data_IF_789166804505
#
_entry.id   IF_789166804505
#
_cell.length_a   1.000
_cell.length_b   1.000
_cell.length_c   1.000
_cell.angle_alpha   90.00
_cell.angle_beta   90.00
_cell.angle_gamma   90.00
#
_symmetry.space_group_name_H-M   'P 1'
#
loop_
_entity.id
_entity.type
_entity.pdbx_description
1 polymer ?
#
# COMPACT_ATOMS: atom_id res chain seq x y z
N UNK A 1 -17.94 -28.93 -40.72
CA UNK A 1 -17.91 -30.33 -39.55
C UNK A 1 -16.41 -30.86 -39.57
N UNK A 2 -15.83 -31.14 -40.75
CA UNK A 2 -14.44 -31.01 -41.02
C UNK A 2 -13.16 -30.51 -40.25
N UNK A 3 -13.69 -29.24 -40.56
CA UNK A 3 -12.72 -28.03 -39.42
C UNK A 3 -12.91 -27.90 -38.39
N UNK A 4 -14.05 -28.55 -37.38
CA UNK A 4 -14.09 -28.00 -36.08
C UNK A 4 -13.19 -28.94 -35.22
N UNK A 5 -12.95 -30.05 -35.77
CA UNK A 5 -12.48 -31.19 -35.05
C UNK A 5 -10.57 -30.99 -35.15
N UNK A 6 -10.47 -29.69 -36.18
CA UNK A 6 -8.66 -30.02 -35.94
C UNK A 6 -8.65 -28.93 -35.07
N UNK A 7 -9.43 -27.59 -35.06
CA UNK A 7 -9.29 -26.61 -34.13
C UNK A 7 -9.32 -26.70 -32.53
N UNK A 8 -10.62 -27.97 -32.73
CA UNK A 8 -10.75 -28.44 -31.15
C UNK A 8 -9.14 -29.04 -31.05
N UNK A 9 -8.91 -29.76 -31.60
CA UNK A 9 -7.44 -30.49 -31.30
C UNK A 9 -6.62 -29.68 -31.23
N UNK A 10 -6.45 -28.54 -31.42
CA UNK A 10 -5.03 -27.83 -31.71
C UNK A 10 -5.75 -26.83 -30.62
N UNK A 11 -6.71 -26.60 -29.73
CA UNK A 11 -7.38 -26.13 -28.64
C UNK A 11 -6.89 -26.76 -27.34
N UNK A 12 -7.29 -28.00 -27.19
CA UNK A 12 -6.82 -28.80 -26.26
C UNK A 12 -5.34 -29.55 -26.24
N UNK A 13 -4.35 -29.84 -27.55
CA UNK A 13 -3.13 -29.50 -27.31
C UNK A 13 -2.65 -28.14 -26.44
N UNK A 14 -3.00 -27.03 -27.14
CA UNK A 14 -2.59 -25.92 -26.58
C UNK A 14 -2.91 -25.90 -25.03
N UNK A 15 -3.92 -25.82 -24.45
CA UNK A 15 -4.38 -26.00 -23.10
C UNK A 15 -3.62 -26.82 -22.63
N UNK A 16 -3.31 -28.64 -23.10
CA UNK A 16 -2.56 -29.43 -22.66
C UNK A 16 -1.10 -28.73 -22.39
N UNK A 17 -0.35 -28.40 -23.37
CA UNK A 17 0.95 -27.66 -23.04
C UNK A 17 1.03 -26.60 -22.16
N UNK A 18 -0.22 -25.52 -22.22
CA UNK A 18 -0.02 -25.00 -20.82
C UNK A 18 -0.28 -24.98 -19.72
N UNK A 19 -0.98 -26.14 -19.28
CA UNK A 19 -1.20 -27.01 -18.00
C UNK A 19 -0.32 -27.63 -17.80
N UNK A 20 0.87 -28.12 -18.81
CA UNK A 20 2.06 -28.83 -18.29
C UNK A 20 3.01 -28.15 -18.04
N UNK A 21 2.95 -27.24 -18.59
CA UNK A 21 3.92 -26.15 -18.14
C UNK A 21 3.74 -25.29 -16.74
N UNK A 22 2.57 -25.31 -16.59
CA UNK A 22 2.26 -24.31 -15.11
C UNK A 22 2.02 -25.27 -14.12
N UNK A 23 1.92 -27.00 -14.46
CA UNK A 23 2.03 -28.26 -13.64
C UNK A 23 3.89 -28.27 -13.11
N UNK A 24 4.68 -28.14 -13.75
CA UNK A 24 6.08 -28.41 -14.03
C UNK A 24 6.15 -27.40 -13.05
N UNK A 25 5.73 -25.97 -13.20
CA UNK A 25 6.07 -24.85 -12.88
C UNK A 25 6.04 -25.32 -11.05
N UNK A 26 4.37 -25.41 -11.18
CA UNK A 26 3.98 -25.66 -9.31
C UNK A 26 4.87 -26.89 -9.17
N UNK A 27 5.44 -27.65 -9.18
CA UNK A 27 5.82 -29.27 -8.76
C UNK A 27 7.46 -28.50 -8.50
N UNK A 28 8.14 -27.85 -9.31
CA UNK A 28 9.61 -26.82 -9.20
C UNK A 28 9.55 -26.41 -8.04
N UNK A 29 8.13 -25.14 -7.75
CA UNK A 29 7.92 -24.54 -6.55
C UNK A 29 8.24 -24.58 -5.48
N UNK A 30 6.77 -26.33 -5.43
CA UNK A 30 7.10 -27.11 -4.36
C UNK A 30 8.37 -27.42 -3.78
N UNK A 31 9.09 -27.80 -4.45
CA UNK A 31 10.62 -28.74 -4.25
C UNK A 31 11.53 -27.54 -4.08
N UNK A 32 11.40 -26.36 -4.00
CA UNK A 32 12.39 -25.55 -3.36
C UNK A 32 11.60 -25.08 -2.42
N UNK A 33 10.47 -25.07 -1.91
CA UNK A 33 9.51 -24.54 -0.66
C UNK A 33 9.91 -25.48 0.12
N UNK A 34 10.04 -26.91 -0.29
CA UNK A 34 10.55 -28.08 0.86
C UNK A 34 11.76 -27.52 1.40
N UNK A 35 12.81 -26.70 1.12
CA UNK A 35 14.02 -26.77 1.38
C UNK A 35 14.25 -25.46 2.36
N UNK A 36 13.24 -24.80 2.79
CA UNK A 36 13.15 -23.44 3.32
C UNK A 36 12.13 -23.26 4.50
N UNK A 37 12.62 -23.09 5.70
CA UNK A 37 11.82 -23.00 6.81
C UNK A 37 10.42 -22.48 6.95
N UNK A 38 9.49 -22.37 7.03
CA UNK A 38 7.99 -22.24 7.13
C UNK A 38 7.09 -23.64 7.68
N UNK A 39 5.64 -22.84 7.81
CA UNK A 39 4.91 -23.75 8.21
C UNK A 39 4.64 -24.59 7.13
N UNK A 40 4.14 -26.21 7.64
CA UNK A 40 4.22 -27.57 6.80
C UNK A 40 2.89 -27.07 5.72
N UNK A 41 3.36 -27.05 4.51
CA UNK A 41 2.60 -27.12 3.15
C UNK A 41 1.89 -28.45 2.86
N UNK A 42 0.68 -28.41 2.58
CA UNK A 42 -0.30 -29.27 1.89
C UNK A 42 0.10 -30.05 0.35
N UNK A 43 0.12 -30.94 -0.15
CA UNK A 43 0.33 -31.59 -1.66
C UNK A 43 -0.53 -30.02 -2.39
N UNK A 44 -0.16 -29.95 -3.34
CA UNK A 44 -0.48 -29.13 -4.47
C UNK A 44 -0.87 -27.93 -3.98
N UNK A 45 -1.80 -27.61 -3.09
CA UNK A 45 -2.20 -26.31 -2.60
C UNK A 45 -1.07 -25.59 -1.50
N UNK A 46 -0.30 -25.89 -0.78
CA UNK A 46 0.49 -25.24 -0.59
C UNK A 46 -0.27 -24.88 1.34
N UNK A 47 -0.17 -23.72 1.64
CA UNK A 47 -0.51 -23.12 3.20
C UNK A 47 -1.82 -22.13 2.76
N UNK A 48 -2.61 -22.39 1.26
CA UNK A 48 -3.78 -21.58 1.15
C UNK A 48 -5.13 -22.26 2.50
N UNK A 49 -4.83 -23.24 2.68
CA UNK A 49 -6.07 -23.97 3.04
C UNK A 49 -5.80 -23.49 4.84
N UNK A 50 -4.71 -22.94 5.30
CA UNK A 50 -4.47 -22.51 6.56
C UNK A 50 -5.21 -21.29 6.61
N UNK A 51 -5.31 -20.69 5.36
CA UNK A 51 -5.24 -19.05 5.42
C UNK A 51 -7.06 -19.12 4.96
N UNK A 52 -7.42 -20.20 4.70
CA UNK A 52 -9.16 -19.82 3.60
C UNK A 52 -10.10 -19.80 4.79
N UNK A 53 -10.09 -20.05 6.19
CA UNK A 53 -11.10 -19.52 7.12
C UNK A 53 -10.29 -18.27 7.73
N UNK A 54 -9.90 -17.92 7.88
CA UNK A 54 -8.95 -17.24 8.84
C UNK A 54 -9.72 -15.60 8.17
N UNK A 55 -9.85 -14.23 8.90
CA UNK A 55 -10.51 -13.13 8.80
C UNK A 55 -8.79 -12.18 8.43
N UNK A 56 -8.47 -11.41 7.93
CA UNK A 56 -7.07 -10.49 7.66
C UNK A 56 -6.64 -10.30 8.78
N UNK A 57 -7.24 -10.15 10.12
CA UNK A 57 -6.64 -9.98 11.24
C UNK A 57 -6.22 -11.07 11.84
N UNK A 58 -6.89 -12.29 11.92
CA UNK A 58 -6.15 -13.85 11.78
C UNK A 58 -4.96 -14.20 11.07
N UNK A 59 -5.29 -13.54 10.16
CA UNK A 59 -3.92 -13.59 8.86
C UNK A 59 -2.83 -13.36 9.07
N UNK A 60 -2.69 -12.12 9.75
CA UNK A 60 -1.73 -10.92 10.34
C UNK A 60 -1.23 -11.97 11.25
N UNK A 61 -1.96 -12.36 12.42
CA UNK A 61 -1.47 -12.85 13.74
C UNK A 61 -0.70 -14.22 13.60
N UNK A 62 -1.32 -15.05 12.84
CA UNK A 62 -1.02 -16.62 12.31
C UNK A 62 0.83 -16.37 11.67
N UNK A 63 0.70 -15.08 11.19
CA UNK A 63 1.80 -14.80 10.27
C UNK A 63 3.24 -14.01 11.13
N UNK A 64 2.69 -13.43 11.79
CA UNK A 64 3.48 -13.01 13.11
C UNK A 64 3.56 -14.26 14.35
N UNK A 65 2.76 -15.01 14.43
CA UNK A 65 2.88 -16.06 15.59
C UNK A 65 4.18 -16.56 14.89
N UNK A 66 4.21 -17.28 13.73
CA UNK A 66 4.58 -18.44 12.85
C UNK A 66 6.50 -17.47 12.31
N UNK A 67 6.52 -16.62 12.22
CA UNK A 67 7.79 -15.88 12.48
C UNK A 67 8.22 -15.80 13.77
N UNK A 68 7.58 -15.22 14.94
CA UNK A 68 8.33 -15.39 16.22
C UNK A 68 9.02 -17.02 16.48
N UNK A 69 8.35 -17.97 16.20
CA UNK A 69 8.43 -19.24 16.48
C UNK A 69 9.36 -19.46 15.65
N UNK A 70 9.24 -19.26 14.75
CA UNK A 70 10.62 -19.36 14.17
C UNK A 70 12.14 -18.46 13.60
N UNK A 71 12.07 -17.61 14.76
CA UNK A 71 13.11 -16.07 14.75
C UNK A 71 13.40 -17.26 16.28
N UNK A 72 12.76 -17.72 17.37
CA UNK A 72 13.45 -18.07 18.37
C UNK A 72 13.91 -19.25 18.52
N UNK A 73 13.90 -20.58 17.49
CA UNK A 73 14.07 -21.65 16.69
C UNK A 73 15.56 -21.10 16.30
N UNK A 74 16.36 -20.06 15.84
CA UNK A 74 17.26 -19.70 15.23
C UNK A 74 17.42 -19.48 13.66
N UNK A 75 16.22 -19.42 12.67
CA UNK A 75 15.95 -18.78 11.43
C UNK A 75 15.95 -17.90 11.09
N UNK A 76 16.46 -17.16 9.92
CA UNK A 76 16.47 -15.93 9.79
C UNK A 76 15.86 -15.62 8.64
N UNK A 77 14.63 -16.75 7.86
CA UNK A 77 14.19 -16.21 7.04
C UNK A 77 12.47 -16.96 7.28
N UNK A 78 11.44 -17.09 6.87
CA UNK A 78 10.26 -17.72 6.46
C UNK A 78 9.38 -17.56 5.02
N UNK A 79 8.86 -18.72 5.06
CA UNK A 79 8.05 -19.29 3.52
C UNK A 79 6.65 -19.06 3.73
N UNK A 80 6.02 -19.12 2.77
CA UNK A 80 4.61 -18.90 2.43
C UNK A 80 4.36 -19.40 0.83
N UNK A 81 4.03 -21.00 0.95
CA UNK A 81 3.99 -21.43 -0.24
C UNK A 81 2.07 -21.06 -0.80
N UNK A 82 2.13 -21.10 -1.87
CA UNK A 82 1.06 -20.59 -2.41
C UNK A 82 0.92 -21.51 -4.10
N UNK A 83 -0.19 -21.60 -4.79
CA UNK A 83 -0.09 -22.23 -6.53
C UNK A 83 0.60 -21.51 -6.99
N UNK A 84 1.92 -22.26 -7.21
CA UNK A 84 2.67 -21.39 -8.21
C UNK A 84 3.28 -20.22 -7.39
N UNK A 85 3.46 -19.85 -6.32
CA UNK A 85 4.42 -18.89 -5.62
C UNK A 85 4.75 -19.24 -4.51
N UNK A 86 5.86 -18.72 -4.34
CA UNK A 86 6.74 -18.50 -3.19
C UNK A 86 7.08 -17.43 -2.83
N UNK A 87 6.89 -17.15 -1.36
CA UNK A 87 6.76 -15.79 -0.66
C UNK A 87 7.42 -16.24 0.33
N UNK A 88 8.76 -15.57 0.84
CA UNK A 88 9.96 -15.27 1.51
C UNK A 88 10.20 -14.49 2.49
N UNK A 89 10.11 -14.11 3.40
CA UNK A 89 10.11 -13.12 4.60
C UNK A 89 11.15 -13.49 5.07
N UNK A 90 12.11 -12.38 5.13
CA UNK A 90 13.50 -12.03 6.29
C UNK A 90 12.50 -11.72 7.59
N UNK A 91 13.14 -12.36 9.04
CA UNK A 91 12.76 -11.99 10.45
C UNK A 91 13.93 -11.55 10.76
N UNK A 92 14.99 -11.07 10.57
CA UNK A 92 15.75 -10.47 11.01
C UNK A 92 16.27 -9.44 10.16
N UNK A 93 17.00 -8.01 11.00
CA UNK A 93 17.52 -6.90 10.37
C UNK A 93 18.52 -7.50 9.34
N UNK A 94 19.36 -8.10 9.32
CA UNK A 94 20.39 -8.65 8.81
C UNK A 94 20.10 -9.31 7.51
N UNK A 95 19.25 -10.41 7.37
CA UNK A 95 18.06 -10.60 6.04
C UNK A 95 17.71 -10.10 5.21
N UNK A 96 16.94 -8.71 5.97
CA UNK A 96 16.58 -7.46 5.69
C UNK A 96 17.03 -7.01 4.83
N UNK A 97 18.22 -6.45 5.17
CA UNK A 97 19.40 -5.70 4.91
C UNK A 97 20.03 -5.99 3.87
N UNK A 98 20.33 -7.34 3.41
CA UNK A 98 20.78 -7.89 2.16
C UNK A 98 19.62 -7.78 1.34
N UNK A 99 18.30 -7.70 1.88
CA UNK A 99 17.28 -7.39 0.25
C UNK A 99 17.16 -6.19 0.11
N UNK A 100 16.96 -5.09 1.17
CA UNK A 100 16.94 -3.69 1.09
C UNK A 100 17.97 -2.91 0.26
N UNK A 101 19.24 -3.81 0.94
CA UNK A 101 20.41 -3.37 -0.14
C UNK A 101 19.83 -4.21 -1.37
N UNK A 102 19.24 -4.57 -2.32
CA UNK A 102 19.71 -5.02 -3.51
C UNK A 102 19.54 -3.59 -4.78
N UNK A 103 20.42 -3.28 -5.87
CA UNK A 103 20.57 -2.54 -6.86
C UNK A 103 19.95 -2.99 -8.08
N UNK A 104 19.61 -4.60 -8.00
CA UNK A 104 19.31 -5.31 -9.17
C UNK A 104 18.20 -5.99 -8.95
N UNK A 105 17.67 -5.90 -7.62
CA UNK A 105 15.97 -7.07 -7.35
C UNK A 105 15.11 -5.60 -7.23
N UNK A 106 14.99 -4.82 -8.07
CA UNK A 106 14.23 -3.77 -7.74
C UNK A 106 12.62 -4.04 -8.35
N UNK A 107 12.78 -5.33 -8.71
CA UNK A 107 10.99 -5.55 -9.65
C UNK A 107 10.28 -5.81 -8.15
N UNK A 108 8.94 -5.16 -8.59
CA UNK A 108 7.96 -5.21 -7.56
C UNK A 108 7.23 -6.88 -7.69
N UNK A 109 6.67 -7.35 -6.59
CA UNK A 109 6.11 -8.61 -6.44
C UNK A 109 4.50 -8.21 -7.78
N UNK A 110 4.43 -9.80 -8.29
CA UNK A 110 3.35 -10.24 -9.49
C UNK A 110 1.87 -8.98 -9.09
N UNK A 111 1.90 -9.15 -7.69
CA UNK A 111 0.57 -8.50 -7.13
C UNK A 111 0.33 -6.71 -7.63
N UNK A 112 1.76 -6.14 -7.58
CA UNK A 112 1.59 -4.68 -8.34
C UNK A 112 0.84 -4.83 -9.66
N UNK A 113 0.99 -5.70 -10.65
CA UNK A 113 0.26 -6.35 -11.96
C UNK A 113 -1.29 -5.06 -12.03
N UNK A 114 -1.65 -5.79 -10.94
CA UNK A 114 -3.40 -4.93 -10.73
C UNK A 114 -3.09 -3.51 -11.26
N UNK A 115 -2.18 -2.92 -10.27
CA UNK A 115 -2.39 -1.42 -10.35
C UNK A 115 -1.59 -0.75 -11.84
N UNK A 116 -1.17 -1.74 -12.26
CA UNK A 116 -0.32 -1.34 -13.73
C UNK A 116 -1.65 -0.30 -14.59
N UNK A 117 -2.44 -1.12 -14.77
CA UNK A 117 -3.78 -0.37 -15.14
C UNK A 117 -4.21 1.00 -14.83
N UNK A 118 -4.31 1.12 -13.37
CA UNK A 118 -4.12 2.50 -13.37
C UNK A 118 -2.72 3.78 -13.50
N UNK A 119 -1.78 2.72 -12.67
CA UNK A 119 -0.50 3.81 -12.38
C UNK A 119 0.24 3.53 -13.77
N UNK A 120 0.29 2.78 -14.74
CA UNK A 120 1.28 2.57 -16.03
C UNK A 120 2.79 1.90 -15.49
N UNK A 121 3.67 2.87 -16.61
CA UNK A 121 5.16 2.72 -16.43
C UNK A 121 4.78 3.68 -15.44
N UNK A 122 5.65 3.48 -14.13
CA UNK A 122 5.91 4.48 -12.95
C UNK A 122 6.92 4.15 -12.20
N UNK A 123 7.42 5.03 -11.07
CA UNK A 123 8.58 4.69 -10.55
C UNK A 123 8.34 3.46 -9.65
N UNK A 124 6.82 3.58 -8.96
CA UNK A 124 6.87 2.41 -8.38
C UNK A 124 6.87 1.30 -9.05
N UNK A 125 5.85 1.04 -9.88
CA UNK A 125 5.88 -0.47 -11.16
C UNK A 125 7.17 -1.37 -11.60
N UNK A 126 7.81 0.20 -12.22
CA UNK A 126 9.06 0.04 -12.91
C UNK A 126 10.04 -1.12 -12.42
N UNK A 127 10.35 -2.20 -12.80
CA UNK A 127 11.92 -2.72 -12.20
C UNK A 127 13.30 -1.94 -12.47
N UNK A 128 14.28 -2.39 -12.13
CA UNK A 128 15.70 -2.59 -12.63
C UNK A 128 15.89 -2.08 -14.05
N UNK A 129 16.14 -0.60 -14.37
CA UNK A 129 16.74 -0.48 -15.83
C UNK A 129 16.59 1.27 -15.31
N UNK A 130 17.14 1.54 -16.84
CA UNK A 130 17.51 2.65 -17.15
C UNK A 130 15.89 3.90 -17.43
N UNK A 131 14.34 2.95 -17.74
CA UNK A 131 13.50 3.71 -17.48
C UNK A 131 13.11 4.36 -15.42
N UNK A 132 13.49 3.10 -15.09
CA UNK A 132 13.08 3.48 -13.89
C UNK A 132 14.16 4.64 -12.99
N UNK A 133 15.39 4.21 -13.54
CA UNK A 133 16.55 5.20 -13.14
C UNK A 133 16.19 6.98 -13.66
N UNK A 134 15.64 6.77 -14.77
CA UNK A 134 14.93 8.04 -15.77
C UNK A 134 13.78 8.59 -14.28
N UNK A 135 13.36 7.94 -14.69
CA UNK A 135 11.61 8.34 -13.70
C UNK A 135 11.75 8.86 -12.42
N UNK A 136 13.02 7.67 -11.69
CA UNK A 136 13.10 8.74 -10.31
C UNK A 136 13.94 9.65 -10.48
N UNK A 137 14.70 9.92 -11.48
CA UNK A 137 15.85 11.38 -11.30
C UNK A 137 14.60 12.64 -11.98
N UNK A 138 13.66 12.30 -12.95
CA UNK A 138 12.45 13.23 -12.54
C UNK A 138 11.44 13.24 -11.36
N UNK A 139 11.38 12.51 -10.71
CA UNK A 139 10.35 12.79 -9.42
C UNK A 139 11.02 13.29 -8.15
N UNK A 140 12.55 12.59 -8.09
CA UNK A 140 12.80 12.77 -6.45
C UNK A 140 13.20 14.25 -6.22
N UNK A 141 13.61 15.32 -7.15
CA UNK A 141 13.87 16.68 -6.63
C UNK A 141 12.74 17.16 -6.16
N UNK A 142 11.15 17.10 -6.91
CA UNK A 142 9.87 17.73 -6.14
C UNK A 142 9.90 17.22 -4.33
N UNK A 143 10.59 16.06 -4.43
CA UNK A 143 10.34 15.68 -2.73
C UNK A 143 11.77 15.87 -2.16
N UNK A 144 12.62 16.86 -2.63
CA UNK A 144 13.88 17.55 -1.87
C UNK A 144 13.39 18.26 -1.16
N UNK A 145 14.28 18.68 0.55
CA UNK A 145 14.14 19.14 1.43
C UNK A 145 13.60 20.52 0.86
N UNK A 146 14.31 20.99 -0.08
CA UNK A 146 14.53 22.46 -0.08
C UNK A 146 13.10 22.92 -1.09
N UNK A 147 12.38 21.78 -1.41
CA UNK A 147 10.99 22.23 -2.26
C UNK A 147 9.78 22.27 -0.91
N UNK A 148 10.06 21.57 0.02
CA UNK A 148 9.28 21.22 0.99
C UNK A 148 8.35 22.01 1.65
N UNK A 149 9.46 22.86 2.07
CA UNK A 149 9.32 24.25 2.38
C UNK A 149 8.30 25.00 2.10
N UNK A 150 8.29 24.97 0.78
CA UNK A 150 6.94 25.64 -0.17
C UNK A 150 6.10 24.77 -0.07
N UNK A 151 5.86 24.04 0.56
CA UNK A 151 4.63 23.15 0.70
C UNK A 151 3.90 23.69 1.86
N UNK A 152 4.38 24.01 3.11
CA UNK A 152 4.14 24.07 4.12
C UNK A 152 2.50 24.64 4.01
N UNK A 153 2.63 25.90 3.32
CA UNK A 153 1.72 26.94 3.45
C UNK A 153 -0.07 25.77 3.03
N UNK A 154 0.51 25.05 1.75
CA UNK A 154 -0.82 24.38 1.43
C UNK A 154 -1.00 23.17 2.32
N UNK A 155 0.23 22.83 3.39
CA UNK A 155 0.01 21.97 4.55
C UNK A 155 -0.86 22.06 5.88
N UNK A 156 -0.42 23.50 5.59
CA UNK A 156 -1.58 24.12 7.12
C UNK A 156 -2.78 24.57 5.88
N UNK A 157 -3.15 24.75 5.54
CA UNK A 157 -4.32 25.16 5.10
C UNK A 157 -5.31 23.59 4.78
N UNK A 158 -4.76 22.84 4.43
CA UNK A 158 -5.83 21.96 4.08
C UNK A 158 -6.47 20.76 5.69
N UNK A 159 -4.96 21.38 6.39
CA UNK A 159 -5.17 20.62 8.16
C UNK A 159 -5.91 21.86 9.01
N UNK A 160 -5.84 22.97 8.98
CA UNK A 160 -6.73 23.89 8.95
C UNK A 160 -8.61 23.32 9.01
N UNK A 161 -8.36 23.17 7.65
CA UNK A 161 -9.77 23.08 7.47
C UNK A 161 -10.29 21.20 7.63
N UNK A 162 -9.48 20.30 7.90
CA UNK A 162 -9.61 19.16 8.82
C UNK A 162 -10.08 19.40 9.81
N UNK A 163 -9.31 20.52 11.15
CA UNK A 163 -9.94 20.75 12.11
C UNK A 163 -10.91 21.72 12.00
N UNK A 164 -11.50 22.54 11.20
CA UNK A 164 -12.71 23.19 11.27
C UNK A 164 -14.54 22.14 11.14
N UNK A 165 -13.46 21.36 10.33
CA UNK A 165 -14.78 20.10 10.14
C UNK A 165 -14.60 19.26 11.47
N UNK A 166 -13.51 19.01 12.34
CA UNK A 166 -13.40 18.00 13.08
C UNK A 166 -14.42 19.24 15.00
N UNK A 167 -14.07 20.35 14.85
CA UNK A 167 -14.52 21.32 15.85
C UNK A 167 -16.39 21.06 15.88
N UNK A 168 -16.84 20.44 15.23
CA UNK A 168 -18.50 20.07 15.38
C UNK A 168 -18.66 18.86 16.45
N UNK A 169 -17.92 17.48 16.29
CA UNK A 169 -17.43 16.54 17.02
C UNK A 169 -16.84 17.10 18.42
N UNK A 170 -16.30 18.11 18.47
CA UNK A 170 -15.91 18.60 19.92
C UNK A 170 -16.48 19.06 20.48
N UNK A 171 -17.68 19.70 20.06
CA UNK A 171 -18.46 20.37 20.29
C UNK A 171 -19.78 19.88 20.55
N UNK A 172 -20.16 19.22 20.22
CA UNK A 172 -21.36 17.80 20.17
C UNK A 172 -20.68 16.83 21.59
N UNK A 173 -19.30 16.50 21.63
CA UNK A 173 -19.05 15.15 22.32
C UNK A 173 -19.13 14.45 21.78
N UNK A 174 -19.80 14.19 20.71
CA UNK A 174 -19.81 12.85 19.63
C UNK A 174 -18.40 11.79 19.33
N UNK A 175 -18.39 10.98 19.13
CA UNK A 175 -16.85 10.15 18.93
C UNK A 175 -16.68 10.07 17.51
N UNK A 176 -16.15 10.89 16.89
CA UNK A 176 -15.65 10.42 15.67
C UNK A 176 -14.44 9.37 15.18
N UNK A 177 -14.59 8.59 13.54
CA UNK A 177 -13.21 8.39 13.58
C UNK A 177 -12.77 8.60 12.76
N UNK A 178 -11.18 9.10 12.90
CA UNK A 178 -10.25 10.12 12.69
C UNK A 178 -9.93 9.73 11.24
N UNK A 179 -9.55 8.29 11.11
CA UNK A 179 -9.10 7.78 9.59
C UNK A 179 -9.65 8.24 8.52
N UNK A 180 -10.80 8.31 8.51
CA UNK A 180 -11.53 9.01 7.20
C UNK A 180 -11.24 10.62 6.67
N UNK A 181 -11.06 11.10 8.37
CA UNK A 181 -10.71 12.88 7.73
C UNK A 181 -9.15 12.76 7.62
N UNK A 182 -8.44 12.07 8.25
CA UNK A 182 -6.32 12.55 7.77
C UNK A 182 -6.23 11.67 6.13
N UNK A 183 -7.67 10.74 5.84
CA UNK A 183 -7.27 10.13 4.63
C UNK A 183 -7.66 11.01 3.56
N UNK A 184 -8.60 12.07 3.62
CA UNK A 184 -9.41 13.28 2.63
C UNK A 184 -8.59 14.43 2.99
N UNK A 185 -8.30 14.70 4.07
CA UNK A 185 -7.44 15.63 4.42
C UNK A 185 -5.71 15.54 3.81
N UNK A 186 -5.05 14.52 3.86
CA UNK A 186 -4.03 13.65 3.43
C UNK A 186 -4.01 13.90 1.63
N UNK A 187 -5.18 13.70 1.18
CA UNK A 187 -5.34 13.77 -0.58
C UNK A 187 -5.64 15.17 -0.98
N UNK A 188 -6.30 15.96 -0.33
CA UNK A 188 -6.37 17.40 -0.92
C UNK A 188 -4.83 17.85 -0.58
N UNK A 189 -3.82 17.63 0.34
CA UNK A 189 -2.50 18.11 0.54
C UNK A 189 -1.78 17.43 -0.43
N UNK A 190 -1.96 16.09 -1.49
CA UNK A 190 -0.83 16.17 -2.18
C UNK A 190 -0.92 16.52 -3.53
N UNK A 191 -2.64 16.59 -3.39
CA UNK A 191 -3.07 17.38 -4.54
C UNK A 191 -2.85 18.94 -5.03
N UNK A 192 -2.51 19.90 -3.55
CA UNK A 192 -2.42 20.95 -3.43
C UNK A 192 -0.50 20.97 -3.88
N UNK A 193 -0.16 20.25 -3.43
CA UNK A 193 1.41 20.72 -3.23
C UNK A 193 1.68 19.92 -4.53
N UNK A 194 1.62 18.57 -4.99
CA UNK A 194 2.08 17.54 -6.04
C UNK A 194 1.87 18.44 -7.46
N UNK A 195 0.32 18.28 -7.28
CA UNK A 195 -0.73 18.50 -8.58
C UNK A 195 -1.03 19.79 -9.11
N UNK A 196 -1.20 21.10 -8.48
CA UNK A 196 -1.53 22.54 -8.14
C UNK A 196 -3.04 22.92 -7.86
N UNK A 197 -3.57 21.68 -7.64
CA UNK A 197 -5.59 21.89 -7.93
C UNK A 197 -5.79 21.11 -6.27
N UNK A 198 -7.11 22.31 -6.25
CA UNK A 198 -7.48 21.62 -5.35
C UNK A 198 -8.86 21.08 -5.43
N UNK A 199 -9.29 19.37 -4.83
CA UNK A 199 -10.14 18.81 -5.03
C UNK A 199 -11.33 18.86 -4.49
N UNK A 200 -11.01 19.31 -2.69
CA UNK A 200 -12.08 19.52 -1.93
C UNK A 200 -12.54 18.46 -1.47
N UNK A 201 -11.51 17.23 -1.22
CA UNK A 201 -12.54 15.98 -0.94
C UNK A 201 -12.66 15.69 0.62
N UNK A 202 -12.46 17.10 1.30
CA UNK A 202 -12.55 16.76 2.99
C UNK A 202 -14.39 17.08 3.07
N UNK A 203 -14.59 17.80 2.37
CA UNK A 203 -16.27 18.93 2.16
C UNK A 203 -16.63 17.36 1.54
N UNK A 204 -16.56 17.09 0.19
CA UNK A 204 -17.02 16.28 -0.99
C UNK A 204 -16.44 14.22 -0.16
N UNK A 205 -16.81 13.76 0.78
CA UNK A 205 -16.30 12.56 0.64
C UNK A 205 -17.22 11.17 -0.20
N UNK A 206 -17.89 11.75 -1.11
CA UNK A 206 -18.65 10.54 -2.00
C UNK A 206 -17.49 11.94 -3.34
N UNK A 207 -16.88 12.19 -3.44
CA UNK A 207 -15.91 12.56 -4.57
C UNK A 207 -15.54 11.45 -5.53
N UNK A 208 -15.80 11.18 -7.15
CA UNK A 208 -15.79 10.38 -7.91
C UNK A 208 -14.61 9.13 -7.52
N UNK A 209 -13.78 10.07 -7.62
CA UNK A 209 -12.46 10.13 -7.38
C UNK A 209 -11.95 9.00 -6.08
N UNK A 210 -12.06 9.26 -5.10
CA UNK A 210 -12.43 8.94 -3.89
C UNK A 210 -12.84 7.60 -3.66
N UNK A 211 -13.81 7.25 -4.01
CA UNK A 211 -14.55 6.21 -4.08
C UNK A 211 -14.04 5.35 -4.96
N UNK A 212 -13.78 5.64 -6.00
CA UNK A 212 -12.81 4.37 -7.13
C UNK A 212 -11.56 4.09 -6.96
N UNK A 213 -10.92 5.25 -5.71
CA UNK A 213 -9.77 4.39 -5.44
C UNK A 213 -9.99 3.68 -4.05
N UNK A 214 -10.82 3.74 -3.30
CA UNK A 214 -11.43 2.87 -2.68
C UNK A 214 -12.00 1.53 -3.02
N UNK A 215 -12.33 1.46 -4.06
CA UNK A 215 -13.67 0.40 -4.62
C UNK A 215 -12.56 -0.54 -5.03
N UNK A 216 -11.06 0.25 -6.33
CA UNK A 216 -10.44 -0.25 -6.95
C UNK A 216 -9.55 -1.25 -5.89
N UNK A 217 -8.96 -0.28 -4.69
CA UNK A 217 -7.86 -1.40 -3.81
C UNK A 217 -8.95 -2.41 -3.01
N UNK A 218 -9.98 -2.52 -2.91
CA UNK A 218 -10.63 -3.63 -2.26
C UNK A 218 -11.15 -4.79 -3.00
N UNK A 219 -11.60 -4.05 -4.49
CA UNK A 219 -10.83 -5.30 -5.72
C UNK A 219 -9.62 -5.95 -5.73
N UNK A 220 -8.53 -4.94 -5.64
CA UNK A 220 -7.14 -5.43 -5.82
C UNK A 220 -7.11 -6.78 -4.41
N UNK A 221 -7.40 -6.31 -3.19
CA UNK A 221 -7.34 -6.95 -2.47
C UNK A 221 -8.02 -8.21 -2.79
N UNK A 222 -9.14 -8.33 -3.20
CA UNK A 222 -10.36 -9.60 -3.14
C UNK A 222 -9.47 -9.75 -4.29
N UNK A 223 -8.87 -9.77 -5.22
CA UNK A 223 -8.01 -10.76 -6.74
C UNK A 223 -6.53 -11.17 -6.10
N UNK A 224 -6.21 -10.33 -5.31
CA UNK A 224 -4.76 -10.83 -4.48
C UNK A 224 -5.66 -12.27 -3.63
N UNK A 225 -6.39 -11.87 -2.93
CA UNK A 225 -6.42 -13.37 -1.81
C UNK A 225 -7.13 -14.77 -2.44
N UNK A 226 -8.25 -14.14 -3.61
CA UNK A 226 -9.15 -15.21 -3.83
C UNK A 226 -8.46 -16.02 -5.24
N UNK A 227 -8.58 -17.20 -4.84
CA UNK A 227 -7.93 -18.23 -5.88
C UNK A 227 -8.78 -18.16 -7.63
N UNK A 228 -10.26 -18.19 -6.78
CA UNK A 228 -11.02 -17.76 -8.58
C UNK A 228 -10.73 -16.71 -9.02
N UNK A 229 -10.35 -15.66 -8.53
CA UNK A 229 -10.73 -14.09 -9.19
C UNK A 229 -9.45 -14.09 -9.19
N UNK A 230 -8.08 -15.09 -9.23
CA UNK A 230 -6.72 -15.37 -10.00
C UNK A 230 -6.88 -15.75 -11.35
N UNK A 231 -7.88 -16.24 -11.66
CA UNK A 231 -8.50 -17.21 -12.86
C UNK A 231 -8.60 -15.96 -14.30
N UNK A 232 -8.21 -15.61 -14.71
CA UNK A 232 -8.31 -14.48 -15.92
C UNK A 232 -9.93 -14.28 -16.53
N UNK A 233 -10.26 -15.31 -16.70
CA UNK A 233 -12.06 -16.30 -17.54
C UNK A 233 -12.86 -16.30 -16.09
N UNK A 234 -12.26 -16.73 -15.43
CA UNK A 234 -13.62 -16.24 -14.22
C UNK A 234 -13.65 -14.81 -13.79
N UNK A 235 -12.81 -13.91 -13.63
CA UNK A 235 -12.33 -12.50 -13.24
C UNK A 235 -13.24 -11.79 -14.06
N UNK A 236 -13.07 -12.25 -15.78
CA UNK A 236 -14.08 -11.24 -16.57
C UNK A 236 -15.17 -11.93 -16.64
N UNK A 237 -15.78 -13.70 -16.95
CA UNK A 237 -17.19 -13.87 -16.44
C UNK A 237 -17.65 -13.49 -15.64
N UNK A 238 -17.19 -12.93 -14.48
CA UNK A 238 -18.22 -12.82 -13.35
C UNK A 238 -18.22 -11.12 -13.26
N UNK A 239 -17.67 -10.48 -14.34
CA UNK A 239 -17.81 -8.78 -14.48
C UNK A 239 -17.09 -8.11 -13.86
N UNK A 240 -15.77 -8.65 -12.62
CA UNK A 240 -14.76 -7.87 -12.52
C UNK A 240 -14.01 -7.28 -13.35
N UNK A 241 -13.50 -7.77 -14.47
CA UNK A 241 -12.59 -6.72 -15.14
C UNK A 241 -13.84 -5.90 -15.42
N UNK A 242 -15.17 -5.55 -16.33
CA UNK A 242 -15.67 -4.16 -16.22
C UNK A 242 -15.73 -3.43 -14.99
N UNK A 243 -15.95 -3.87 -13.92
CA UNK A 243 -15.69 -2.57 -13.10
C UNK A 243 -14.23 -2.42 -12.58
N UNK A 244 -13.17 -3.22 -12.81
CA UNK A 244 -12.11 -2.70 -12.82
C UNK A 244 -11.42 -1.61 -13.62
N UNK A 245 -12.10 -1.89 -15.17
CA UNK A 245 -12.01 -0.62 -16.11
C UNK A 245 -12.71 0.65 -15.56
N UNK A 246 -13.69 0.16 -14.96
CA UNK A 246 -14.77 1.97 -15.02
C UNK A 246 -13.92 2.51 -13.52
N UNK A 247 -13.23 1.91 -12.47
CA UNK A 247 -12.87 2.60 -11.95
C UNK A 247 -11.28 3.06 -12.31
N UNK A 248 -10.65 2.72 -12.75
CA UNK A 248 -9.38 3.03 -13.93
C UNK A 248 -9.84 3.94 -14.87
N UNK A 249 -10.78 3.81 -15.24
CA UNK A 249 -11.22 4.90 -16.42
C UNK A 249 -11.81 6.20 -15.27
N UNK A 250 -12.36 6.42 -14.01
CA UNK A 250 -12.53 7.15 -13.32
C UNK A 250 -10.98 8.41 -12.44
N UNK A 251 -10.05 7.03 -12.15
CA UNK A 251 -9.17 7.50 -11.84
C UNK A 251 -7.98 8.11 -12.69
N UNK A 252 -7.77 7.94 -14.05
CA UNK A 252 -6.94 8.21 -15.29
C UNK A 252 -7.75 9.89 -15.33
N UNK A 253 -8.98 9.82 -15.62
CA UNK A 253 -10.15 10.78 -15.89
C UNK A 253 -9.89 11.82 -14.94
N UNK A 254 -9.59 11.95 -13.87
CA UNK A 254 -9.26 12.81 -12.68
C UNK A 254 -8.09 13.50 -12.97
N UNK A 255 -6.89 12.56 -13.05
CA UNK A 255 -5.21 12.77 -13.22
C UNK A 255 -5.18 13.84 -14.63
N UNK A 256 -6.16 13.56 -15.71
CA UNK A 256 -6.08 14.78 -16.66
C UNK A 256 -6.39 15.90 -16.49
N UNK A 257 -8.04 15.86 -15.96
CA UNK A 257 -8.64 17.20 -15.79
C UNK A 257 -7.84 17.97 -14.55
N UNK A 258 -6.78 17.48 -14.01
CA UNK A 258 -6.13 18.01 -12.87
C UNK A 258 -4.81 18.75 -13.53
N UNK A 259 -4.42 17.75 -14.78
CA UNK A 259 -3.36 18.31 -15.60
C UNK A 259 -3.50 19.51 -16.08
N UNK A 260 -5.10 19.54 -16.67
CA UNK A 260 -5.37 20.89 -17.57
C UNK A 260 -5.24 22.12 -16.14
N UNK A 261 -5.89 22.17 -15.14
CA UNK A 261 -5.65 23.21 -14.45
C UNK A 261 -4.89 23.33 -13.86
N UNK A 262 -4.01 24.86 -13.40
CA UNK A 262 -2.92 25.03 -12.64
C UNK A 262 -3.31 26.68 -12.00
N UNK A 263 -3.17 26.57 -10.82
CA UNK A 263 -3.27 27.85 -10.21
C UNK A 263 -2.52 28.06 -9.09
N UNK A 264 -2.00 29.14 -8.12
CA UNK A 264 -1.01 29.11 -7.83
C UNK A 264 -1.23 29.61 -6.38
N UNK A 265 -0.13 29.69 -5.14
CA UNK A 265 -0.61 29.49 -3.50
C UNK A 265 -0.59 31.00 -3.83
N UNK A 266 -1.23 30.88 -2.00
CA UNK A 266 -1.37 32.26 -1.37
C UNK A 266 -0.68 32.36 -0.01
N UNK A 267 -0.09 33.44 0.62
CA UNK A 267 0.42 32.88 1.93
C UNK A 267 -0.13 33.46 3.13
N UNK A 268 -0.29 33.22 4.29
CA UNK A 268 -0.09 33.94 5.71
C UNK A 268 -0.06 32.91 6.79
N UNK A 269 0.71 32.92 7.64
CA UNK A 269 0.79 33.06 9.61
C UNK A 269 0.85 31.13 9.80
N UNK A 270 1.23 30.07 9.37
CA UNK A 270 1.47 29.12 9.30
C UNK A 270 2.71 28.60 9.69
N UNK A 271 2.70 27.25 10.40
CA UNK A 271 3.40 26.49 11.00
C UNK A 271 4.58 26.03 9.87
N UNK A 272 5.93 27.28 10.40
CA UNK A 272 6.98 27.15 9.46
C UNK A 272 8.24 25.96 9.57
N UNK A 273 9.07 26.44 8.16
CA UNK A 273 10.32 25.15 8.35
C UNK A 273 11.09 25.64 10.16
N UNK A 274 11.38 26.43 10.41
CA UNK A 274 12.21 26.46 11.24
C UNK A 274 11.53 26.16 12.67
N UNK A 275 10.02 26.14 12.77
CA UNK A 275 9.75 25.27 14.16
C UNK A 275 9.49 23.56 13.94
N UNK A 276 9.76 23.42 12.46
CA UNK A 276 9.02 21.77 12.40
C UNK A 276 10.77 21.18 12.95
N UNK A 277 11.90 22.04 12.18
CA UNK A 277 13.10 21.38 12.83
C UNK A 277 13.66 21.27 14.39
N UNK A 278 12.62 21.41 15.20
CA UNK A 278 12.99 21.61 16.60
C UNK A 278 11.74 20.47 16.84
N UNK A 279 11.13 19.82 16.33
CA UNK A 279 10.50 18.52 16.49
C UNK A 279 10.87 17.24 16.64
N UNK A 280 11.96 16.89 17.42
CA UNK A 280 12.82 16.09 17.88
C UNK A 280 12.08 15.05 18.45
N UNK A 281 11.14 15.03 19.52
CA UNK A 281 10.22 14.35 20.10
C UNK A 281 9.05 13.49 19.22
N UNK A 282 8.34 14.73 18.83
CA UNK A 282 7.32 14.18 17.60
C UNK A 282 7.92 13.56 16.12
N UNK A 283 9.40 13.91 16.00
CA UNK A 283 9.63 12.54 15.30
C UNK A 283 10.14 11.33 16.11
N UNK A 284 10.52 11.36 16.95
CA UNK A 284 10.41 9.72 17.89
C UNK A 284 9.32 9.18 17.48
N UNK A 285 8.21 10.24 18.28
CA UNK A 285 7.03 9.61 18.53
C UNK A 285 6.25 8.53 17.11
N UNK A 286 6.54 9.22 16.32
CA UNK A 286 6.15 8.89 15.17
C UNK A 286 6.88 7.60 14.36
N UNK A 287 8.58 7.88 14.62
CA UNK A 287 9.33 6.84 14.59
C UNK A 287 8.75 5.25 15.33
N UNK A 288 8.47 5.41 16.38
CA UNK A 288 8.41 4.31 17.19
C UNK A 288 6.36 4.08 16.72
N UNK A 289 5.68 4.99 16.76
CA UNK A 289 4.42 4.73 15.91
C UNK A 289 3.92 3.76 14.83
N UNK A 290 5.65 3.93 13.74
CA UNK A 290 5.43 3.30 12.53
C UNK A 290 6.39 1.92 12.86
N UNK A 291 6.91 1.98 13.88
CA UNK A 291 7.51 0.53 14.36
C UNK A 291 6.91 -0.46 14.97
N UNK A 292 5.66 0.03 15.20
CA UNK A 292 4.29 -0.84 16.12
C UNK A 292 4.03 -0.97 15.31
N UNK A 293 3.16 -0.11 14.59
CA UNK A 293 1.66 0.06 13.46
C UNK A 293 2.55 0.32 12.17
N UNK A 294 3.40 -0.60 11.17
CA UNK A 294 3.44 -0.49 9.99
C UNK A 294 2.92 -0.39 8.73
N UNK A 295 2.15 1.12 7.61
CA UNK A 295 1.06 1.06 7.23
C UNK A 295 2.06 0.54 5.94
N UNK A 296 3.26 0.07 5.69
CA UNK A 296 3.21 -0.53 4.69
C UNK A 296 4.03 -1.99 5.47
N UNK A 297 3.64 -2.90 5.57
CA UNK A 297 4.03 -3.66 6.29
C UNK A 297 5.47 -4.86 5.41
N UNK A 298 5.24 -4.91 4.59
CA UNK A 298 5.91 -6.02 3.62
C UNK A 298 6.45 -5.12 2.60
N UNK A 299 7.69 -5.00 2.04
CA UNK A 299 8.48 -4.47 0.94
C UNK A 299 9.10 -5.86 0.24
N UNK A 300 7.95 -5.97 -0.69
CA UNK A 300 8.27 -7.19 -1.52
C UNK A 300 8.93 -6.75 -3.13
N UNK A 301 10.09 -7.39 -3.10
CA UNK A 301 10.52 -7.63 -4.18
C UNK A 301 10.62 -9.52 -4.83
N UNK A 302 10.97 -8.89 -6.47
CA UNK A 302 11.13 -10.58 -7.58
C UNK A 302 12.53 -10.67 -7.57
N UNK A 303 12.34 -11.86 -7.42
CA UNK A 303 13.97 -12.01 -7.78
C UNK A 303 14.44 -12.85 -8.78
N UNK A 304 15.08 -12.46 -9.90
CA UNK A 304 15.53 -12.77 -11.38
C UNK A 304 16.41 -14.00 -11.48
N UNK A 305 17.67 -13.65 -10.71
CA UNK A 305 18.94 -14.46 -10.53
C UNK A 305 19.30 -14.92 -9.11
N UNK A 306 19.97 -15.66 -9.48
CA UNK A 306 20.37 -16.59 -8.08
C UNK A 306 21.70 -16.05 -7.64
N UNK A 307 21.58 -14.99 -6.61
CA UNK A 307 22.50 -14.03 -6.12
C UNK A 307 22.62 -13.47 -4.31
N UNK A 308 24.14 -13.64 -4.28
CA UNK A 308 24.31 -12.46 -2.65
C UNK A 308 23.46 -11.00 -3.22
N UNK A 309 23.44 -10.90 -1.69
CA UNK A 309 22.20 -9.84 -2.25
C UNK A 309 22.77 -7.95 -1.97
N UNK A 310 22.66 -7.16 -2.66
CA UNK A 310 23.45 -5.73 -2.70
C UNK A 310 22.84 -4.33 -3.14
N UNK A 311 22.68 -3.36 -2.98
CA UNK A 311 21.93 -2.07 -3.32
C UNK A 311 20.25 -1.32 -2.89
N UNK A 312 19.94 0.28 -3.04
CA UNK A 312 18.67 0.86 -2.39
C UNK A 312 17.71 1.23 -3.07
N UNK A 313 16.37 0.67 -2.59
CA UNK A 313 14.96 1.31 -3.17
C UNK A 313 14.22 1.86 -1.94
N UNK A 314 14.25 2.79 -1.69
CA UNK A 314 13.42 3.63 -0.54
C UNK A 314 12.27 4.03 -0.83
N UNK A 315 11.56 5.07 0.18
CA UNK A 315 10.42 6.05 -0.38
C UNK A 315 10.78 7.03 -0.72
N UNK A 316 10.43 7.39 -1.95
CA UNK A 316 10.77 8.74 -2.46
C UNK A 316 9.95 10.28 -1.46
N UNK A 317 8.84 9.46 -1.08
CA UNK A 317 7.95 10.72 -0.72
C UNK A 317 7.86 10.71 1.18
N UNK A 318 9.46 10.06 1.38
CA UNK A 318 9.48 9.82 2.79
C UNK A 318 9.71 10.90 4.02
N UNK A 319 10.32 11.94 3.15
CA UNK A 319 10.20 13.57 4.01
C UNK A 319 9.18 14.28 3.69
N UNK A 320 8.49 13.93 2.46
CA UNK A 320 6.69 14.86 2.46
C UNK A 320 5.83 14.45 3.36
N UNK A 321 5.92 13.19 3.86
CA UNK A 321 5.01 12.43 4.30
C UNK A 321 5.24 12.31 6.13
N UNK A 322 6.67 12.80 6.22
CA UNK A 322 6.74 13.08 7.43
C UNK A 322 6.42 14.46 7.89
N UNK A 323 6.61 15.41 7.06
CA UNK A 323 6.72 16.63 6.98
C UNK A 323 4.98 17.10 6.97
N UNK A 324 4.46 16.71 6.51
CA UNK A 324 2.95 16.71 6.37
C UNK A 324 2.44 15.66 7.85
N UNK A 325 2.73 14.80 8.14
CA UNK A 325 2.55 13.88 9.67
C UNK A 325 2.76 14.89 10.96
N UNK A 326 3.73 16.04 10.83
CA UNK A 326 3.84 16.88 11.88
C UNK A 326 3.19 17.77 11.94
N UNK A 327 2.49 18.67 10.49
CA UNK A 327 2.01 19.84 10.81
C UNK A 327 0.33 19.52 11.08
N UNK A 328 -0.02 18.04 10.61
CA UNK A 328 -0.78 17.67 11.09
C UNK A 328 -1.30 17.41 12.41
N UNK A 329 -0.14 16.47 13.35
CA UNK A 329 0.01 16.56 14.49
C UNK A 329 -0.01 17.63 15.35
N UNK A 330 1.03 18.53 15.09
CA UNK A 330 0.39 20.20 15.51
C UNK A 330 -0.70 20.68 16.06
N UNK A 331 -1.32 20.61 14.72
CA UNK A 331 -2.37 21.59 14.40
C UNK A 331 -3.90 20.50 15.59
N UNK A 332 -3.89 18.93 15.13
CA UNK A 332 -4.56 18.22 16.18
C UNK A 332 -4.12 18.64 17.55
N UNK A 333 -2.89 18.41 18.16
CA UNK A 333 -2.73 18.57 19.46
C UNK A 333 -2.65 20.27 19.94
N UNK A 334 -2.71 20.81 19.40
CA UNK A 334 -2.85 22.71 20.17
C UNK A 334 -4.18 22.86 20.17
N UNK A 335 -5.13 22.22 18.74
CA UNK A 335 -6.76 22.49 19.09
C UNK A 335 -7.47 21.60 20.10
N UNK A 336 -7.14 20.14 20.47
CA UNK A 336 -7.94 19.54 20.81
C UNK A 336 -6.86 18.76 21.91
N UNK A 337 -7.61 18.06 22.88
CA UNK A 337 -7.37 16.98 23.97
C UNK A 337 -8.02 16.00 23.13
N UNK A 338 -7.47 14.53 22.71
CA UNK A 338 -7.68 13.67 21.97
C UNK A 338 -7.77 12.20 22.81
N UNK A 339 -9.10 11.85 23.01
CA UNK A 339 -9.11 10.13 24.20
C UNK A 339 -9.73 9.62 22.96
N UNK A 340 -8.71 8.46 22.80
CA UNK A 340 -9.51 6.76 22.06
C UNK A 340 -10.46 6.15 22.99
N UNK A 341 -11.47 5.60 22.15
CA UNK A 341 -12.82 5.30 22.19
C UNK A 341 -12.29 3.60 22.19
N UNK A 342 -11.12 3.24 21.74
CA UNK A 342 -10.81 1.72 21.50
C UNK A 342 -9.11 1.44 22.15
N UNK A 343 -8.89 0.68 22.63
CA UNK A 343 -7.26 0.16 22.81
C UNK A 343 -7.09 -0.08 21.64
N UNK A 344 -5.74 -0.49 21.63
CA UNK A 344 -4.85 -0.59 20.48
C UNK A 344 -5.48 -2.23 19.98
N UNK A 345 -5.71 -3.13 21.31
CA UNK A 345 -6.62 -4.17 20.49
C UNK A 345 -7.78 -4.22 19.33
N UNK A 346 -8.64 -2.95 19.98
CA UNK A 346 -9.47 -2.48 19.02
C UNK A 346 -9.30 -2.10 17.97
N UNK A 347 -7.94 -1.64 17.48
CA UNK A 347 -7.80 -1.02 16.54
C UNK A 347 -6.69 -1.52 15.34
N UNK A 348 -6.30 -2.66 15.82
CA UNK A 348 -5.32 -3.91 15.03
C UNK A 348 -5.04 -3.48 14.07
N UNK A 349 -3.94 -3.90 12.65
CA UNK A 349 -3.46 -3.95 11.52
C UNK A 349 -4.56 -4.40 11.02
N UNK A 350 -4.95 -4.44 9.80
CA UNK A 350 -5.65 -5.29 9.23
C UNK A 350 -4.76 -5.68 8.10
N UNK A 351 -4.61 -7.39 7.52
CA UNK A 351 -4.02 -7.38 6.13
C UNK A 351 -4.51 -6.64 4.68
N UNK A 352 -4.59 -5.33 3.99
CA UNK A 352 -4.90 -4.72 3.00
C UNK A 352 -3.76 -4.67 2.16
N UNK A 353 -3.64 -4.12 0.87
CA UNK A 353 -2.51 -3.54 0.09
C UNK A 353 -1.79 -2.46 1.12
N UNK A 354 -2.15 -2.08 2.01
CA UNK A 354 -1.62 -1.43 3.21
C UNK A 354 -1.98 -1.78 4.56
N UNK A 355 -1.44 -1.38 5.68
CA UNK A 355 -2.30 -1.95 7.19
C UNK A 355 -3.16 -0.50 7.20
N UNK A 356 -4.66 -1.12 7.11
CA UNK A 356 -5.02 -0.43 8.05
C UNK A 356 -5.61 -0.56 8.92
N UNK A 357 -5.99 0.36 10.22
CA UNK A 357 -7.06 -0.02 11.52
C UNK A 357 -8.12 -0.69 11.15
N UNK A 358 -8.21 -1.87 12.03
CA UNK A 358 -9.58 -2.63 11.98
C UNK A 358 -10.82 -2.03 12.22
N UNK A 359 -11.22 -1.42 12.91
CA UNK A 359 -12.33 -0.79 13.16
C UNK A 359 -11.83 1.12 12.92
N UNK A 360 -11.27 1.01 12.16
CA UNK A 360 -10.95 2.78 12.17
C UNK A 360 -10.14 3.69 13.57
N UNK A 361 -10.43 4.63 13.98
CA UNK A 361 -9.34 5.67 14.89
C UNK A 361 -10.72 6.52 15.74
N UNK A 362 -11.28 5.52 16.45
CA UNK A 362 -12.54 6.26 17.09
C UNK A 362 -12.01 7.14 18.47
N UNK A 363 -12.66 8.55 18.24
CA UNK A 363 -12.02 9.39 19.36
C UNK A 363 -12.59 10.14 19.66
N UNK A 364 -12.72 10.91 21.06
CA UNK A 364 -13.58 11.52 21.80
C UNK A 364 -12.61 12.93 21.47
N UNK A 365 -13.11 14.22 21.07
CA UNK A 365 -12.31 15.89 20.75
C UNK A 365 -12.96 16.35 21.77
N UNK A 366 -12.01 16.99 22.65
CA UNK A 366 -12.12 17.84 23.75
C UNK A 366 -11.36 19.69 23.24
N UNK A 367 -12.35 20.34 23.13
CA UNK A 367 -11.40 21.79 22.47
C UNK A 367 -10.29 22.12 23.71
N UNK A 368 -9.34 22.54 23.36
CA UNK A 368 -8.27 22.71 24.43
C UNK A 368 -8.43 24.55 24.87
#
# INVERSE_FOLDING_TARGET
MALLIPILLGVLAIIFVMCSKRIKWILKVFEFSDKLPGPTTQPFIGNISSFAKMSKIEMLDYMIKTANELRDSGESIMRFQFIGKLLVFPLDGKSAQTLLQSTTELDKGDDYEFARAWLGRSVLLDGYGERWKSHRRLVTPTFHFAKLEGYLGVFNRETKVMVELLDEFAKSGETVDLFHYIKRCTLDIICGTAMGTTIDAQHNPTHSYVLAVERFNKLSVDHSMKAHLQIPFLFWLLGYQKKKDDYVYTMKKFTRDVTAGRMTDDPNGDVDSEGIKKLDYTERVLKESKRRIAPVPTLQRKLREDMEIAGLRNCVGQKFAQLNEKVLLIHMLRNYRIEPMLDFNGTQPSLEIISRPSNGIPVMLTRR
#
